data_IF_174407900523
#
_entry.id   IF_174407900523
#
_cell.length_a   1.000
_cell.length_b   1.000
_cell.length_c   1.000
_cell.angle_alpha   90.00
_cell.angle_beta   90.00
_cell.angle_gamma   90.00
#
_symmetry.space_group_name_H-M   'P 1'
#
loop_
_entity.id
_entity.type
_entity.pdbx_description
1 polymer ?
#
# COMPACT_ATOMS: atom_id res chain seq x y z
N UNK A 1 17.80 -18.57 -0.93
CA UNK A 1 17.03 -17.32 -1.32
C UNK A 1 16.68 -15.94 0.21
N UNK A 2 17.06 -16.51 1.29
CA UNK A 2 16.88 -15.64 2.62
C UNK A 2 17.98 -14.54 2.62
N UNK A 3 19.44 -14.66 1.88
CA UNK A 3 20.40 -13.60 1.72
C UNK A 3 19.84 -12.57 0.73
N UNK A 4 19.41 -12.90 -0.58
CA UNK A 4 19.16 -12.12 -1.07
C UNK A 4 18.31 -10.82 -0.91
N UNK A 5 17.00 -11.86 0.09
CA UNK A 5 15.65 -10.72 0.28
C UNK A 5 16.73 -10.05 1.60
N UNK A 6 17.62 -9.94 2.65
CA UNK A 6 18.26 -9.42 3.71
C UNK A 6 18.54 -8.15 2.98
N UNK A 7 19.49 -8.58 1.49
CA UNK A 7 20.14 -7.58 0.81
C UNK A 7 19.20 -6.32 0.45
N UNK A 8 18.05 -6.51 -0.24
CA UNK A 8 17.42 -5.86 -0.63
C UNK A 8 16.33 -5.29 0.22
N UNK A 9 16.30 -5.55 1.07
CA UNK A 9 16.20 -4.79 2.51
C UNK A 9 17.22 -3.83 3.12
N UNK A 10 17.92 -4.10 3.66
CA UNK A 10 19.35 -3.37 3.52
C UNK A 10 19.28 -2.32 2.53
N UNK A 11 19.46 -2.64 1.41
CA UNK A 11 19.27 -1.35 0.33
C UNK A 11 18.40 -0.83 0.10
N UNK A 12 16.94 -1.22 -0.09
CA UNK A 12 15.79 -0.62 0.16
C UNK A 12 16.41 0.63 1.68
N UNK A 13 16.61 -0.01 2.63
CA UNK A 13 16.43 0.53 4.41
C UNK A 13 17.40 1.74 3.79
N UNK A 14 18.72 1.30 3.47
CA UNK A 14 20.26 2.37 3.43
C UNK A 14 19.48 3.92 2.08
N UNK A 15 18.52 3.26 0.83
CA UNK A 15 18.53 4.52 -0.24
C UNK A 15 17.14 4.97 0.72
N UNK A 16 16.66 4.72 1.23
CA UNK A 16 15.96 5.55 2.27
C UNK A 16 16.46 6.47 3.31
N UNK A 17 17.66 5.34 4.23
CA UNK A 17 18.26 6.28 5.03
C UNK A 17 18.74 7.65 4.55
N UNK A 18 19.90 7.56 3.42
CA UNK A 18 20.66 8.08 2.40
C UNK A 18 19.91 9.88 2.32
N UNK A 19 18.81 9.40 1.88
CA UNK A 19 17.95 10.38 0.72
C UNK A 19 17.10 11.41 1.58
N UNK A 20 18.15 12.73 2.03
CA UNK A 20 16.94 14.14 2.26
C UNK A 20 17.45 14.36 0.80
N UNK A 21 16.11 14.03 0.29
CA UNK A 21 16.03 14.86 -1.32
C UNK A 21 15.33 14.67 -2.66
N UNK A 22 14.91 13.20 -2.77
CA UNK A 22 14.35 12.38 -3.77
C UNK A 22 13.15 13.32 -3.91
N UNK A 23 12.65 12.93 -5.33
CA UNK A 23 11.02 12.62 -5.35
C UNK A 23 10.29 11.93 -4.82
N UNK A 24 9.90 12.52 -4.37
CA UNK A 24 8.19 11.45 -3.91
C UNK A 24 7.61 10.57 -4.23
N UNK A 25 7.79 10.32 -5.78
CA UNK A 25 7.40 9.35 -6.30
C UNK A 25 8.38 8.45 -6.33
N UNK A 26 9.44 8.61 -6.34
CA UNK A 26 10.80 7.60 -6.67
C UNK A 26 10.72 6.95 -5.71
N UNK A 27 10.68 7.89 -4.37
CA UNK A 27 10.30 7.04 -2.65
C UNK A 27 9.04 5.88 -2.28
N UNK A 28 8.08 6.42 -3.57
CA UNK A 28 6.74 5.91 -3.21
C UNK A 28 7.16 4.46 -3.86
N UNK A 29 7.48 4.41 -4.87
CA UNK A 29 7.95 3.12 -6.26
C UNK A 29 9.12 2.16 -5.14
N UNK A 30 9.91 2.62 -4.34
CA UNK A 30 10.66 1.89 -3.74
C UNK A 30 10.40 1.19 -2.35
N UNK A 31 9.05 1.87 -1.96
CA UNK A 31 8.32 1.47 -0.65
C UNK A 31 7.71 0.14 -1.33
N UNK A 32 6.56 0.67 -2.71
CA UNK A 32 5.65 -0.59 -3.11
C UNK A 32 6.75 -1.73 -3.66
N UNK A 33 7.90 -1.85 -4.21
CA UNK A 33 8.77 -2.95 -4.51
C UNK A 33 9.37 -3.86 -3.25
N UNK A 34 9.59 -3.00 -2.19
CA UNK A 34 9.77 -3.25 -0.63
C UNK A 34 8.41 -4.31 -0.18
N UNK A 35 7.70 -3.58 -0.43
CA UNK A 35 6.25 -4.05 0.23
C UNK A 35 5.96 -5.56 -0.76
N UNK A 36 6.21 -5.48 -1.96
CA UNK A 36 5.92 -6.74 -2.89
C UNK A 36 6.78 -8.19 -2.31
N UNK A 37 7.98 -7.52 -2.08
CA UNK A 37 9.11 -8.75 -1.86
C UNK A 37 8.38 -8.95 -0.27
N UNK A 38 8.57 -7.83 0.90
CA UNK A 38 8.31 -8.36 2.01
C UNK A 38 7.13 -9.24 2.01
N UNK A 39 6.19 -9.13 0.80
CA UNK A 39 4.58 -10.21 1.10
C UNK A 39 5.24 -11.74 1.02
N UNK A 40 6.47 -11.67 -0.42
CA UNK A 40 6.62 -12.73 -0.97
C UNK A 40 7.34 -13.62 -0.09
N UNK A 41 8.21 -13.01 0.86
CA UNK A 41 8.49 -13.90 2.04
C UNK A 41 7.83 -13.84 3.40
N UNK A 42 6.26 -14.00 3.55
CA UNK A 42 5.80 -14.00 4.86
C UNK A 42 5.87 -12.63 5.50
N UNK A 43 6.44 -11.51 5.57
CA UNK A 43 7.03 -10.45 6.07
C UNK A 43 5.40 -9.52 5.70
N UNK A 44 4.02 -10.01 6.16
CA UNK A 44 3.13 -9.69 5.86
C UNK A 44 2.67 -8.14 6.56
N UNK A 45 3.05 -7.97 7.91
CA UNK A 45 2.84 -6.67 8.53
C UNK A 45 3.46 -5.76 8.08
N UNK A 46 5.21 -6.17 7.47
CA UNK A 46 5.68 -4.93 7.58
C UNK A 46 5.43 -4.85 5.67
N UNK A 47 5.05 -5.58 5.20
CA UNK A 47 4.36 -5.25 3.32
C UNK A 47 3.49 -4.32 3.61
N UNK A 48 2.80 -4.64 4.76
CA UNK A 48 1.27 -3.69 4.65
C UNK A 48 1.84 -2.27 4.98
N UNK A 49 2.64 -1.78 6.13
CA UNK A 49 3.18 -0.70 6.23
C UNK A 49 3.89 -0.53 5.05
N UNK A 50 4.85 -1.00 4.08
CA UNK A 50 5.18 -0.34 2.92
C UNK A 50 4.42 -0.05 1.80
N UNK A 51 3.23 -0.70 1.80
CA UNK A 51 2.36 -0.19 1.08
C UNK A 51 1.44 0.88 1.29
N UNK A 52 1.10 1.12 2.78
CA UNK A 52 0.53 2.44 3.23
C UNK A 52 1.24 3.80 2.39
N UNK A 53 2.85 3.21 3.15
CA UNK A 53 3.69 4.11 2.90
C UNK A 53 4.12 4.53 1.29
N UNK A 54 3.72 3.93 0.63
CA UNK A 54 3.53 3.63 -0.52
C UNK A 54 2.88 4.62 -1.61
N UNK A 55 1.44 4.47 -1.22
CA UNK A 55 0.24 5.07 -1.60
C UNK A 55 0.10 6.76 -0.82
N UNK A 56 0.23 6.45 0.38
CA UNK A 56 0.18 8.05 0.93
C UNK A 56 1.27 8.80 0.05
N UNK A 57 2.54 8.38 -0.02
CA UNK A 57 3.53 9.51 -0.81
C UNK A 57 3.09 10.10 -1.80
N UNK A 58 2.69 8.59 -2.90
CA UNK A 58 2.26 9.26 -4.15
C UNK A 58 0.68 9.94 -4.46
N UNK A 59 -0.07 9.99 -3.47
CA UNK A 59 -0.63 10.67 -2.95
C UNK A 59 -0.29 12.53 -3.78
N UNK A 60 -1.20 12.97 -5.01
CA UNK A 60 -1.21 14.32 -5.56
C UNK A 60 -2.02 15.13 -4.31
N UNK A 61 -2.81 14.72 -3.86
CA UNK A 61 -3.54 15.57 -2.97
C UNK A 61 -3.40 15.10 -2.08
N UNK A 62 -2.52 14.83 -0.80
CA UNK A 62 -2.66 14.72 0.60
C UNK A 62 -3.77 14.84 1.36
N UNK A 63 -4.51 13.66 2.03
CA UNK A 63 -5.43 14.43 3.37
C UNK A 63 -4.64 14.41 4.86
N UNK A 64 -4.57 15.65 4.98
CA UNK A 64 -3.33 16.29 6.10
C UNK A 64 -4.19 15.63 7.30
N UNK A 65 -5.17 14.93 7.45
CA UNK A 65 -5.74 14.50 8.93
C UNK A 65 -5.24 13.16 9.71
N UNK A 66 -4.02 13.61 10.66
CA UNK A 66 -3.92 12.47 11.70
C UNK A 66 -4.50 11.29 11.38
N UNK A 67 -5.71 11.13 11.31
CA UNK A 67 -6.43 10.15 11.49
C UNK A 67 -6.75 9.10 10.13
N UNK A 68 -6.66 10.24 9.10
CA UNK A 68 -6.71 9.50 7.66
C UNK A 68 -5.50 7.93 7.45
N UNK A 69 -4.10 8.55 8.18
CA UNK A 69 -3.10 7.75 7.91
C UNK A 69 -3.68 6.41 8.76
N UNK A 70 -4.27 6.53 10.13
CA UNK A 70 -4.48 5.31 10.78
C UNK A 70 -5.66 4.61 10.26
N UNK A 71 -6.41 5.31 9.49
CA UNK A 71 -7.84 4.81 8.69
C UNK A 71 -7.48 4.07 7.35
N UNK A 72 -6.58 4.56 6.86
CA UNK A 72 -5.69 4.27 5.26
C UNK A 72 -4.75 3.16 6.07
N UNK A 73 -4.20 3.09 6.89
CA UNK A 73 -3.85 1.83 7.40
C UNK A 73 -4.41 0.30 7.53
N UNK A 74 -5.50 0.29 8.70
CA UNK A 74 -6.27 -0.16 8.65
C UNK A 74 -6.86 -0.67 7.17
N UNK A 75 -7.51 -0.10 6.92
CA UNK A 75 -8.33 -0.33 5.56
C UNK A 75 -7.31 -0.85 4.43
N UNK A 76 -5.99 -1.01 4.26
CA UNK A 76 -5.13 -1.29 3.52
C UNK A 76 -4.47 -2.06 3.98
N UNK A 77 -4.81 -2.80 5.33
CA UNK A 77 -4.67 -3.85 5.81
C UNK A 77 -5.79 -4.83 5.50
N UNK A 78 -6.74 -4.56 6.04
CA UNK A 78 -7.96 -5.34 5.30
C UNK A 78 -8.09 -5.73 3.99
N UNK A 79 -7.60 -4.93 3.01
CA UNK A 79 -7.46 -4.82 1.60
C UNK A 79 -6.37 -6.41 1.87
N UNK A 80 -4.94 -5.98 1.79
CA UNK A 80 -4.08 -7.20 1.72
C UNK A 80 -4.08 -8.42 2.27
N UNK A 81 -4.93 -8.85 3.35
CA UNK A 81 -5.54 -9.67 4.32
C UNK A 81 -6.68 -10.37 3.68
N UNK A 82 -7.51 -9.47 2.62
CA UNK A 82 -8.34 -10.12 2.24
C UNK A 82 -8.07 -10.72 0.62
N UNK A 83 -6.81 -10.76 0.34
CA UNK A 83 -6.39 -11.38 -1.49
C UNK A 83 -5.77 -12.52 -0.52
N UNK A 84 -5.82 -13.31 -2.07
CA UNK A 84 -5.06 -14.82 -2.09
C UNK A 84 -3.46 -14.26 -1.82
N UNK A 85 -3.41 -13.53 -2.46
CA UNK A 85 -1.88 -13.49 -2.97
C UNK A 85 -1.29 -12.78 -1.80
N UNK A 86 -1.95 -11.64 -0.82
CA UNK A 86 -1.22 -10.66 -0.03
C UNK A 86 -0.21 -9.29 -0.47
N UNK A 87 -0.43 -9.26 -1.79
CA UNK A 87 0.29 -8.16 -2.04
C UNK A 87 -0.09 -7.54 -3.13
N UNK A 88 -0.16 -5.77 -3.43
CA UNK A 88 -1.00 -5.20 -5.22
C UNK A 88 0.22 -5.59 -5.59
N UNK A 89 -0.54 -5.77 -6.86
CA UNK A 89 -0.20 -6.49 -7.88
C UNK A 89 0.72 -5.43 -9.35
N UNK A 90 0.23 -4.03 -8.82
CA UNK A 90 0.14 -2.89 -9.75
C UNK A 90 0.44 -1.73 -9.26
N UNK A 91 1.25 -0.78 -9.68
CA UNK A 91 0.65 0.44 -8.82
C UNK A 91 -0.71 1.05 -9.24
N UNK A 92 -1.26 0.75 -9.89
CA UNK A 92 -2.86 1.14 -10.69
C UNK A 92 -3.62 0.49 -9.47
N UNK A 93 -3.14 -0.75 -9.40
CA UNK A 93 -4.10 -1.73 -8.15
C UNK A 93 -4.25 -0.61 -6.62
N UNK A 94 -3.04 -0.63 -6.58
CA UNK A 94 -2.88 0.30 -5.35
C UNK A 94 -2.98 1.77 -4.96
N UNK A 95 -3.13 2.88 -6.23
CA UNK A 95 -4.01 3.76 -6.46
C UNK A 95 -5.38 3.84 -5.97
N UNK A 96 -5.84 3.04 -7.07
CA UNK A 96 -7.00 2.39 -7.04
C UNK A 96 -7.84 1.94 -5.50
N UNK A 97 -7.76 1.40 -4.82
CA UNK A 97 -7.26 1.08 -3.21
C UNK A 97 -7.42 2.45 -2.67
N UNK A 98 -6.44 3.34 -2.79
CA UNK A 98 -5.91 4.60 -2.18
C UNK A 98 -7.14 5.03 -2.29
N UNK A 99 -7.35 5.76 -3.31
CA UNK A 99 -8.74 6.45 -3.78
C UNK A 99 -9.93 5.89 -3.14
N UNK A 100 -10.54 4.78 -2.97
CA UNK A 100 -11.45 3.83 -2.38
C UNK A 100 -11.27 4.61 -0.93
N UNK A 101 -10.51 4.43 -0.48
CA UNK A 101 -9.68 4.25 1.08
C UNK A 101 -10.65 6.20 1.10
N UNK A 102 -9.86 7.04 0.65
CA UNK A 102 -9.87 8.40 0.49
C UNK A 102 -11.45 8.77 0.22
N UNK A 103 -11.87 8.23 -0.97
CA UNK A 103 -13.46 8.57 -0.86
C UNK A 103 -13.95 8.30 0.04
N UNK A 104 -14.24 6.36 1.55
CA UNK A 104 -14.96 6.43 2.09
C UNK A 104 -14.40 7.25 2.98
N UNK A 105 -13.27 7.72 3.34
CA UNK A 105 -12.92 8.71 4.72
C UNK A 105 -13.82 10.07 4.67
N UNK A 106 -14.04 10.31 3.08
CA UNK A 106 -14.37 12.01 3.26
C UNK A 106 -16.19 11.34 3.68
N UNK A 107 -16.64 10.78 3.05
CA UNK A 107 -17.71 10.01 3.11
C UNK A 107 -18.29 9.97 4.48
N UNK A 108 -17.03 9.33 5.10
CA UNK A 108 -17.43 8.95 6.92
C UNK A 108 -17.47 10.44 7.71
N UNK A 109 -16.35 11.32 7.28
CA UNK A 109 -16.14 12.86 7.85
C UNK A 109 -17.76 13.44 7.63
N UNK A 110 -18.32 12.97 6.64
CA UNK A 110 -19.02 13.99 5.87
C UNK A 110 -20.70 13.07 7.26
N UNK A 111 -20.46 11.69 7.16
CA UNK A 111 -21.78 11.18 7.91
C UNK A 111 -21.34 11.28 9.42
N UNK A 112 -20.29 11.92 9.81
CA UNK A 112 -19.73 12.38 11.52
C UNK A 112 -20.51 13.82 11.47
N UNK A 113 -20.20 14.67 10.60
CA UNK A 113 -20.52 15.95 10.86
C UNK A 113 -21.84 15.98 10.41
N UNK A 114 -22.79 15.19 10.21
CA UNK A 114 -24.38 15.68 10.26
C UNK A 114 -24.77 14.52 10.90
N UNK A 115 -24.09 13.88 11.65
CA UNK A 115 -24.51 12.92 12.80
C UNK A 115 -25.20 13.91 13.80
N UNK A 116 -26.90 13.87 14.44
CA UNK A 116 -27.28 14.34 15.37
C UNK A 116 -26.62 13.80 16.67
N UNK A 117 -25.98 12.40 16.63
CA UNK A 117 -25.40 12.15 17.62
C UNK A 117 -23.89 11.81 17.63
N UNK A 118 -23.24 12.79 18.83
CA UNK A 118 -21.93 13.18 18.48
C UNK A 118 -21.17 11.29 18.90
N UNK A 119 -20.12 11.01 18.22
CA UNK A 119 -19.47 10.57 18.56
C UNK A 119 -18.79 9.97 20.01
N UNK A 120 -19.69 9.13 20.25
CA UNK A 120 -19.67 9.03 21.73
C UNK A 120 -18.08 7.98 22.30
N UNK A 121 -17.55 7.44 21.55
CA UNK A 121 -16.50 6.09 21.33
C UNK A 121 -15.32 6.50 21.69
N UNK A 122 -15.00 6.03 22.93
CA UNK A 122 -13.32 6.55 23.43
C UNK A 122 -11.91 5.90 22.58
N UNK A 123 -12.33 4.97 21.81
CA UNK A 123 -11.60 5.05 20.84
C UNK A 123 -11.91 5.00 19.17
N UNK A 124 -11.37 5.71 18.41
CA UNK A 124 -12.15 5.97 17.05
C UNK A 124 -10.65 4.65 16.25
N UNK A 125 -9.96 4.50 16.97
CA UNK A 125 -9.14 3.21 15.73
C UNK A 125 -9.88 1.87 16.08
N UNK A 126 -10.91 1.69 16.89
CA UNK A 126 -11.58 0.44 16.87
C UNK A 126 -12.37 0.77 16.03
N UNK A 127 -13.32 2.04 16.28
CA UNK A 127 -14.11 2.62 15.09
C UNK A 127 -13.75 1.88 13.50
N UNK A 128 -12.99 2.70 13.24
CA UNK A 128 -12.40 2.66 11.67
C UNK A 128 -12.31 1.08 11.31
N UNK A 129 -12.03 0.69 12.74
CA UNK A 129 -11.92 -1.29 12.11
C UNK A 129 -13.62 -1.92 11.56
N UNK A 130 -14.40 -1.03 12.08
CA UNK A 130 -16.11 -1.25 12.05
C UNK A 130 -15.91 -0.81 10.50
N UNK A 131 -15.84 0.20 10.44
CA UNK A 131 -15.83 0.77 8.86
C UNK A 131 -15.63 -0.27 7.56
N UNK A 132 -16.67 -0.96 6.77
CA UNK A 132 -16.21 -1.39 5.49
C UNK A 132 -16.07 -0.51 4.37
N UNK A 133 -15.39 -1.01 3.44
CA UNK A 133 -15.27 -0.55 1.90
C UNK A 133 -15.78 -2.20 1.31
N UNK A 134 -16.45 -2.15 0.17
CA UNK A 134 -16.15 -2.93 -0.88
C UNK A 134 -15.70 -3.03 -1.67
N UNK A 135 -14.10 -3.91 -1.37
CA UNK A 135 -13.17 -3.76 -2.71
C UNK A 135 -13.40 -4.64 -3.45
N UNK A 136 -13.20 -4.52 -4.89
CA UNK A 136 -13.05 -5.43 -5.87
C UNK A 136 -12.17 -6.54 -5.44
N UNK A 137 -12.18 -6.99 -4.90
CA UNK A 137 -11.60 -8.51 -5.23
C UNK A 137 -12.16 -9.40 -6.37
N UNK A 138 -10.87 -8.98 -7.48
CA UNK A 138 -11.00 -9.87 -8.69
C UNK A 138 -10.95 -11.02 -8.57
N UNK A 139 -12.28 -11.47 -8.64
CA UNK A 139 -12.72 -13.02 -8.81
C UNK A 139 -11.92 -13.46 -9.68
N UNK A 140 -10.88 -14.77 -9.80
CA UNK A 140 -10.86 -15.17 -10.51
C UNK A 140 -11.24 -14.76 -12.14
N UNK A 141 -10.72 -14.16 -12.51
CA UNK A 141 -10.31 -13.99 -14.11
C UNK A 141 -9.66 -15.06 -14.31
N UNK A 142 -10.24 -16.33 -14.56
CA UNK A 142 -8.78 -16.46 -15.63
C UNK A 142 -7.60 -16.20 -16.02
N UNK A 143 -6.40 -16.76 -15.81
CA UNK A 143 -5.06 -15.86 -16.39
C UNK A 143 -5.41 -15.57 -18.16
N UNK A 144 -6.37 -14.55 -18.62
CA UNK A 144 -6.57 -13.96 -20.13
C UNK A 144 -4.88 -13.63 -20.12
N UNK A 145 -4.06 -13.87 -20.80
CA UNK A 145 -3.06 -13.14 -21.59
C UNK A 145 -3.80 -12.26 -22.01
N UNK A 146 -3.88 -11.03 -21.03
CA UNK A 146 -4.44 -9.44 -22.08
C UNK A 146 -2.47 -8.86 -22.07
N UNK A 147 -1.93 -8.65 -22.87
CA UNK A 147 -1.17 -7.78 -23.60
C UNK A 147 0.01 -6.97 -22.72
N UNK A 148 0.86 -7.19 -22.94
CA UNK A 148 2.30 -6.17 -22.70
C UNK A 148 2.07 -4.52 -21.98
N UNK A 149 1.79 -4.50 -20.84
CA UNK A 149 1.53 -2.89 -20.63
C UNK A 149 1.30 -2.66 -19.13
N UNK A 150 2.87 -3.69 -18.33
CA UNK A 150 2.72 -3.39 -16.74
C UNK A 150 3.06 -5.12 -16.31
N UNK A 151 3.71 -5.38 -17.42
CA UNK A 151 4.42 -6.87 -16.61
C UNK A 151 5.72 -6.24 -15.42
N UNK A 152 6.05 -6.79 -14.59
CA UNK A 152 6.98 -6.95 -13.84
C UNK A 152 8.22 -7.40 -14.63
N UNK A 153 8.90 -7.11 -15.64
CA UNK A 153 9.94 -8.01 -17.11
C UNK A 153 10.94 -8.37 -15.88
N UNK A 154 11.23 -9.36 -16.04
CA UNK A 154 12.22 -10.32 -15.70
C UNK A 154 14.04 -9.27 -15.73
N UNK A 155 13.57 -8.65 -16.45
CA UNK A 155 14.61 -7.21 -16.81
C UNK A 155 14.79 -6.35 -15.57
N UNK A 156 13.48 -6.31 -14.78
CA UNK A 156 13.69 -5.15 -13.80
C UNK A 156 14.38 -6.01 -12.85
N UNK A 157 13.89 -7.43 -12.47
CA UNK A 157 14.36 -7.56 -11.16
C UNK A 157 16.24 -7.96 -11.82
N UNK A 158 16.81 -7.99 -12.85
CA UNK A 158 18.18 -7.88 -13.30
C UNK A 158 18.82 -6.51 -13.28
N UNK A 159 18.01 -5.63 -13.34
CA UNK A 159 18.84 -4.19 -13.13
C UNK A 159 19.35 -3.80 -11.48
N UNK A 160 18.28 -4.70 -10.56
CA UNK A 160 18.38 -4.98 -9.39
C UNK A 160 19.52 -5.78 -8.73
N UNK A 161 20.07 -7.04 -9.41
CA UNK A 161 21.02 -7.52 -9.63
C UNK A 161 22.56 -7.04 -10.08
N UNK A 162 22.41 -6.34 -11.06
CA UNK A 162 23.50 -5.33 -11.90
C UNK A 162 24.11 -4.69 -11.03
N UNK A 163 23.74 -4.13 -10.03
CA UNK A 163 24.44 -3.42 -9.29
C UNK A 163 25.04 -4.47 -8.22
N UNK A 164 24.93 -5.36 -8.45
CA UNK A 164 26.20 -6.64 -7.45
C UNK A 164 27.33 -7.28 -8.17
N UNK A 165 27.63 -7.16 -9.22
CA UNK A 165 29.07 -7.45 -9.66
C UNK A 165 30.36 -6.17 -9.41
#
# INVERSE_FOLDING_TARGET
>A
MVDKYKKALAVCKATLAGQSGHDPKDTSVCFYRLGVVLSRIGEIHQSIRCFHDAFMLRDPHPVRESEFSEFHSIQFARYILGKKKKWITTLAEGDMVHDLIKNRWHELQQDVRLSEIPFAGSDRREWFKTVTIDFPWVGSYQEVSMGIGGAFDQESYSECVEITQ
#
